data_IF_313387424243
#
_entry.id   IF_313387424243
#
_cell.length_a   1.000
_cell.length_b   1.000
_cell.length_c   1.000
_cell.angle_alpha   90.00
_cell.angle_beta   90.00
_cell.angle_gamma   90.00
#
_symmetry.space_group_name_H-M   'P 1'
#
loop_
_entity.id
_entity.type
_entity.pdbx_description
1 polymer ?
#
# COMPACT_ATOMS: atom_id res chain seq x y z
N UNK A 1 42.78 -54.03 15.67
CA UNK A 1 42.68 -52.61 15.87
C UNK A 1 42.41 -51.65 14.50
N UNK A 2 40.84 -51.84 14.11
CA UNK A 2 40.73 -51.09 12.34
C UNK A 2 39.38 -51.00 13.21
N UNK A 3 38.48 -50.20 13.70
CA UNK A 3 37.46 -50.13 14.93
C UNK A 3 37.28 -48.66 15.14
N UNK A 4 38.11 -47.01 15.21
CA UNK A 4 37.85 -45.89 15.72
C UNK A 4 37.39 -45.28 14.41
N UNK A 5 37.80 -45.65 12.99
CA UNK A 5 37.89 -44.54 12.33
C UNK A 5 36.16 -44.22 11.46
N UNK A 6 35.62 -45.18 11.77
CA UNK A 6 34.28 -45.36 10.92
C UNK A 6 33.56 -44.49 11.59
N UNK A 7 33.03 -44.50 13.15
CA UNK A 7 32.30 -44.03 13.67
C UNK A 7 32.61 -42.25 13.49
N UNK A 8 33.85 -41.93 13.76
CA UNK A 8 34.27 -40.49 13.48
C UNK A 8 34.07 -39.84 12.15
N UNK A 9 34.11 -40.57 11.04
CA UNK A 9 33.60 -39.77 9.99
C UNK A 9 32.24 -39.64 9.29
N UNK A 10 31.35 -40.45 10.02
CA UNK A 10 29.89 -40.37 10.01
C UNK A 10 29.21 -39.03 10.56
N UNK A 11 30.16 -38.94 11.75
CA UNK A 11 29.37 -37.29 12.58
C UNK A 11 29.77 -36.03 12.16
N UNK A 12 31.33 -36.32 10.97
CA UNK A 12 31.53 -35.12 10.34
C UNK A 12 30.69 -35.09 8.94
N UNK A 13 30.64 -36.22 8.33
CA UNK A 13 29.58 -36.14 7.20
C UNK A 13 27.72 -35.57 7.48
N UNK A 14 27.90 -35.92 9.12
CA UNK A 14 26.37 -35.02 9.28
C UNK A 14 26.54 -33.55 9.34
N UNK A 15 27.28 -33.28 9.99
CA UNK A 15 27.66 -31.89 10.52
C UNK A 15 27.84 -31.47 9.40
N UNK A 16 28.26 -31.37 7.84
CA UNK A 16 28.88 -31.40 6.64
C UNK A 16 27.35 -30.98 5.38
N UNK A 17 26.44 -31.64 5.87
CA UNK A 17 25.12 -31.61 4.80
C UNK A 17 23.74 -30.47 5.96
N UNK A 18 24.65 -30.05 6.93
CA UNK A 18 23.62 -29.00 7.97
C UNK A 18 24.00 -27.68 7.47
N UNK A 19 25.79 -27.51 6.87
CA UNK A 19 26.17 -26.14 6.71
C UNK A 19 26.07 -25.75 4.94
N UNK A 20 25.55 -26.87 4.37
CA UNK A 20 24.76 -26.97 2.80
C UNK A 20 23.33 -26.89 2.40
N UNK A 21 22.68 -26.67 3.14
CA UNK A 21 21.28 -25.92 3.38
C UNK A 21 21.38 -24.30 2.56
N UNK A 22 21.48 -24.17 1.28
CA UNK A 22 21.19 -22.78 1.45
C UNK A 22 19.88 -22.32 1.83
N UNK A 23 20.23 -21.59 2.35
CA UNK A 23 19.10 -20.47 4.03
C UNK A 23 18.73 -20.00 2.59
N UNK A 24 17.39 -20.35 2.32
CA UNK A 24 16.65 -19.75 0.80
C UNK A 24 16.03 -18.63 1.81
N UNK A 25 16.85 -17.47 1.59
CA UNK A 25 16.13 -16.07 1.82
C UNK A 25 15.04 -15.81 1.41
N UNK A 26 13.90 -14.75 1.53
CA UNK A 26 12.95 -14.16 1.13
C UNK A 26 11.47 -15.32 0.60
N UNK A 27 11.23 -14.94 1.74
CA UNK A 27 9.16 -14.95 1.16
C UNK A 27 8.17 -14.76 2.52
N UNK A 28 8.77 -14.81 3.61
CA UNK A 28 8.72 -14.29 5.14
C UNK A 28 7.51 -12.97 4.83
N UNK A 29 8.31 -11.70 4.26
CA UNK A 29 8.16 -10.27 3.73
C UNK A 29 6.47 -9.90 3.51
N UNK A 30 6.43 -11.03 2.00
CA UNK A 30 5.42 -10.95 1.13
C UNK A 30 4.37 -11.63 1.79
N UNK A 31 4.26 -12.78 2.74
CA UNK A 31 2.90 -13.16 3.61
C UNK A 31 2.77 -12.46 4.27
N UNK A 32 3.51 -11.73 5.07
CA UNK A 32 3.05 -10.80 6.38
C UNK A 32 2.47 -9.19 5.99
N UNK A 33 2.78 -8.68 4.40
CA UNK A 33 2.47 -8.05 4.22
C UNK A 33 0.94 -7.74 3.64
N UNK A 34 1.18 -9.15 2.34
CA UNK A 34 -0.53 -9.33 2.21
C UNK A 34 -1.56 -9.71 3.29
N UNK A 35 -1.45 -10.26 4.77
CA UNK A 35 -2.04 -10.50 5.78
C UNK A 35 -2.38 -8.66 6.79
N UNK A 36 -1.50 -8.16 6.06
CA UNK A 36 -1.62 -6.83 6.68
C UNK A 36 -2.63 -6.10 6.05
N UNK A 37 -2.54 -6.39 4.30
CA UNK A 37 -3.80 -5.62 3.64
C UNK A 37 -4.59 -6.45 3.96
N UNK A 38 -5.36 -7.02 3.89
CA UNK A 38 -6.77 -7.94 4.30
C UNK A 38 -7.37 -8.21 5.04
N UNK A 39 -6.30 -7.84 6.43
CA UNK A 39 -6.39 -7.11 7.93
C UNK A 39 -7.16 -6.08 7.70
N UNK A 40 -6.31 -4.79 7.55
CA UNK A 40 -7.02 -3.72 7.46
C UNK A 40 -8.24 -3.38 6.63
N UNK A 41 -8.40 -3.45 5.58
CA UNK A 41 -9.39 -3.36 4.61
C UNK A 41 -10.60 -4.05 4.82
N UNK A 42 -10.56 -4.97 5.51
CA UNK A 42 -11.55 -5.85 6.01
C UNK A 42 -12.88 -5.05 7.50
N UNK A 43 -10.94 -4.60 8.25
CA UNK A 43 -11.42 -3.33 9.50
C UNK A 43 -11.75 -2.11 9.17
N UNK A 44 -11.61 -1.72 8.09
CA UNK A 44 -12.20 -0.39 7.26
C UNK A 44 -13.53 -1.00 7.13
N UNK A 45 -13.20 -1.80 5.86
CA UNK A 45 -14.99 -2.21 5.50
C UNK A 45 -16.16 -2.27 7.08
N UNK A 46 -15.67 -3.07 7.64
CA UNK A 46 -16.64 -3.39 8.84
C UNK A 46 -16.71 -2.16 9.75
N UNK A 47 -15.85 -1.10 9.90
CA UNK A 47 -15.87 0.35 10.73
C UNK A 47 -16.61 1.41 9.47
N UNK A 48 -16.86 1.10 8.81
CA UNK A 48 -17.46 1.87 7.38
C UNK A 48 -18.47 1.93 7.57
N UNK A 49 -19.39 3.19 8.79
CA UNK A 49 -20.65 3.04 8.50
C UNK A 49 -21.27 3.50 7.56
N UNK A 50 -20.29 4.29 6.27
CA UNK A 50 -21.07 4.67 5.26
C UNK A 50 -20.33 3.71 3.76
N UNK A 51 -21.45 2.90 2.95
CA UNK A 51 -20.73 2.62 1.64
C UNK A 51 -19.57 2.86 0.92
N UNK A 52 -19.05 3.75 1.82
CA UNK A 52 -17.68 4.23 0.52
C UNK A 52 -16.66 3.28 0.86
N UNK A 53 -16.04 2.92 2.00
CA UNK A 53 -15.15 2.19 1.83
C UNK A 53 -15.38 0.46 1.76
N UNK A 54 -15.25 0.20 0.43
CA UNK A 54 -15.46 -1.13 0.21
C UNK A 54 -14.41 -2.02 0.38
N UNK A 55 -14.27 -3.66 1.27
CA UNK A 55 -12.85 -4.52 1.55
C UNK A 55 -12.59 -4.21 -0.49
N UNK A 56 -13.46 -4.46 -1.19
CA UNK A 56 -12.81 -4.09 -2.28
C UNK A 56 -11.83 -3.51 -2.94
N UNK A 57 -13.21 -2.65 -3.24
CA UNK A 57 -12.47 -1.29 -3.58
C UNK A 57 -10.86 -0.94 -2.45
N UNK A 58 -10.62 -1.20 -1.60
CA UNK A 58 -9.63 -0.80 -1.02
C UNK A 58 -8.59 -2.55 -0.78
N UNK A 59 -8.96 -3.20 -1.10
CA UNK A 59 -7.89 -4.51 -1.86
C UNK A 59 -7.22 -4.10 -3.11
N UNK A 60 -8.25 -3.61 -3.69
CA UNK A 60 -7.85 -3.44 -6.06
C UNK A 60 -6.86 -2.12 -5.34
N UNK A 61 -6.99 -1.15 -4.60
CA UNK A 61 -6.16 -0.32 -4.59
C UNK A 61 -4.90 0.24 -3.98
N UNK A 62 -5.09 -0.91 -3.07
CA UNK A 62 -3.51 -1.12 -2.42
C UNK A 62 -3.07 -2.22 -2.65
N UNK A 63 -3.28 -3.33 -3.53
CA UNK A 63 -2.53 -4.82 -3.66
C UNK A 63 -1.63 -4.24 -5.28
N UNK A 64 -1.69 -3.31 -5.58
CA UNK A 64 -1.31 -2.61 -7.18
C UNK A 64 -0.26 -1.99 -6.88
N UNK A 65 0.66 -1.56 -5.63
CA UNK A 65 1.86 -1.01 -4.74
C UNK A 65 2.55 -2.44 -4.51
N UNK A 66 4.04 -2.62 -4.75
CA UNK A 66 4.88 -3.04 -4.35
C UNK A 66 5.02 -3.46 -2.84
N UNK A 67 5.17 -4.45 -2.57
CA UNK A 67 5.25 -4.75 -0.79
C UNK A 67 6.85 -4.32 -0.43
N UNK A 68 7.37 -3.65 -0.94
CA UNK A 68 9.02 -2.82 -0.13
C UNK A 68 8.33 -1.44 0.45
N UNK A 69 7.36 -0.94 -0.01
CA UNK A 69 6.92 0.27 0.91
C UNK A 69 5.33 0.37 2.14
N UNK A 70 5.16 -1.09 1.92
CA UNK A 70 3.86 -1.35 2.96
C UNK A 70 4.00 -2.18 4.39
N UNK A 71 5.46 -1.79 4.91
CA UNK A 71 6.17 -2.59 5.94
C UNK A 71 5.01 -2.78 7.21
N UNK A 72 4.66 -1.69 7.70
CA UNK A 72 3.55 -1.47 8.69
C UNK A 72 2.32 -0.89 8.83
N UNK A 73 1.68 -0.84 9.20
CA UNK A 73 0.46 -0.03 9.28
C UNK A 73 0.60 1.60 8.59
N UNK A 74 1.29 2.17 9.16
CA UNK A 74 1.92 3.45 8.89
C UNK A 74 2.53 3.72 7.13
N UNK A 75 3.28 2.74 6.42
CA UNK A 75 3.91 3.18 5.25
C UNK A 75 2.62 2.66 4.66
N UNK A 76 1.25 1.60 4.85
CA UNK A 76 0.31 1.48 4.20
C UNK A 76 -0.66 2.80 4.33
N UNK A 77 -0.52 3.18 5.04
CA UNK A 77 -1.09 4.60 5.70
C UNK A 77 -1.01 5.90 4.30
N UNK A 78 0.54 5.91 4.61
CA UNK A 78 1.24 6.97 3.75
C UNK A 78 1.14 6.02 1.97
N UNK A 79 0.98 5.27 1.68
CA UNK A 79 0.65 4.50 0.32
C UNK A 79 -0.70 4.99 0.09
N UNK A 80 -1.50 5.05 1.02
CA UNK A 80 -2.66 5.18 0.89
C UNK A 80 -3.17 6.64 0.71
N UNK A 81 -2.94 7.38 1.69
CA UNK A 81 -2.24 8.83 1.11
C UNK A 81 -2.04 9.36 -0.21
N UNK A 82 -0.75 8.80 -0.68
CA UNK A 82 0.26 8.89 -1.87
C UNK A 82 -1.43 8.57 -3.24
N UNK A 83 -1.70 7.50 -3.09
CA UNK A 83 -2.96 7.55 -3.82
C UNK A 83 -4.06 8.15 -3.99
N UNK A 84 -4.55 8.57 -2.98
CA UNK A 84 -5.40 9.86 -2.58
C UNK A 84 -5.00 10.60 -3.15
N UNK A 85 -3.81 11.16 -2.64
CA UNK A 85 -3.72 12.70 -3.71
C UNK A 85 -3.15 12.24 -5.59
N UNK A 86 -3.16 11.47 -5.77
CA UNK A 86 -2.95 11.55 -7.38
C UNK A 86 -3.96 11.21 -7.56
N UNK A 87 -5.30 10.24 -7.24
CA UNK A 87 -6.30 10.06 -7.80
C UNK A 87 -7.24 11.74 -7.57
N UNK A 88 -7.22 12.25 -6.36
CA UNK A 88 -7.89 13.76 -6.27
C UNK A 88 -7.07 14.75 -7.23
N UNK A 89 -5.67 15.00 -7.45
CA UNK A 89 -5.06 15.57 -8.15
C UNK A 89 -5.59 15.47 -9.50
N UNK A 90 -6.02 14.01 -10.29
CA UNK A 90 -6.64 13.80 -11.32
C UNK A 90 -7.64 14.41 -11.85
N UNK A 91 -8.52 14.40 -10.20
CA UNK A 91 -10.34 14.68 -11.09
C UNK A 91 -10.21 16.32 -10.58
N UNK A 92 -9.18 17.11 -10.39
CA UNK A 92 -8.78 18.36 -10.17
C UNK A 92 -8.52 18.76 -11.72
N UNK A 93 -7.69 18.00 -12.47
CA UNK A 93 -7.40 17.93 -14.09
C UNK A 93 -8.29 17.92 -14.71
N UNK A 94 -9.21 16.83 -14.34
CA UNK A 94 -10.27 16.83 -15.27
C UNK A 94 -11.82 17.85 -14.92
N UNK A 95 -11.62 18.16 -14.13
CA UNK A 95 -12.48 19.00 -13.46
C UNK A 95 -12.23 20.31 -14.51
N UNK A 96 -10.74 20.96 -14.34
CA UNK A 96 -10.66 22.24 -15.13
C UNK A 96 -10.47 21.94 -16.61
N UNK A 97 -10.42 21.00 -17.08
CA UNK A 97 -10.59 20.49 -18.52
C UNK A 97 -12.13 20.43 -18.60
N UNK A 98 -13.28 19.96 -17.37
CA UNK A 98 -14.71 19.94 -17.93
C UNK A 98 -14.68 22.12 -18.25
N UNK A 99 -14.42 22.18 -17.32
CA UNK A 99 -14.94 23.92 -17.32
C UNK A 99 -13.97 24.40 -18.35
N UNK A 100 -12.87 24.62 -18.73
CA UNK A 100 -12.54 25.16 -19.91
C UNK A 100 -12.97 24.56 -20.76
N UNK A 101 -13.94 23.50 -21.22
CA UNK A 101 -14.97 23.12 -22.43
C UNK A 101 -16.01 24.66 -22.88
N UNK A 102 -16.28 24.59 -22.08
CA UNK A 102 -17.42 25.64 -21.81
C UNK A 102 -18.55 24.72 -22.58
N UNK A 103 -18.68 23.48 -22.07
CA UNK A 103 -19.82 22.53 -22.87
C UNK A 103 -20.96 22.57 -21.82
N UNK A 104 -20.97 23.07 -20.83
CA UNK A 104 -21.54 23.33 -19.87
C UNK A 104 -22.93 24.05 -19.19
N UNK A 105 -23.94 23.83 -18.97
CA UNK A 105 -24.56 25.05 -18.40
C UNK A 105 -24.31 25.77 -17.64
N UNK A 106 -24.43 27.07 -16.92
CA UNK A 106 -24.37 27.80 -15.50
C UNK A 106 -24.42 26.66 -14.49
N UNK A 107 -25.41 26.32 -14.29
CA UNK A 107 -25.83 25.34 -12.70
C UNK A 107 -24.82 24.39 -12.87
N UNK A 108 -24.42 23.82 -14.30
CA UNK A 108 -23.42 22.37 -14.19
C UNK A 108 -21.94 23.14 -13.82
N UNK A 109 -21.81 24.45 -14.71
CA UNK A 109 -20.77 25.20 -14.51
C UNK A 109 -20.43 25.70 -12.93
N UNK A 110 -21.24 25.69 -12.30
CA UNK A 110 -21.63 26.11 -10.61
C UNK A 110 -20.92 25.10 -9.97
N UNK A 111 -21.56 24.44 -10.25
CA UNK A 111 -21.64 22.57 -9.81
C UNK A 111 -19.92 22.26 -9.59
N UNK A 112 -19.14 22.62 -10.84
CA UNK A 112 -17.85 21.92 -10.89
C UNK A 112 -16.72 23.14 -10.55
N UNK A 113 -17.18 23.93 -10.51
CA UNK A 113 -16.34 25.07 -9.85
C UNK A 113 -16.02 24.75 -7.94
N UNK A 114 -17.60 24.29 -7.91
CA UNK A 114 -17.44 23.82 -5.94
C UNK A 114 -16.63 22.39 -5.87
N UNK A 115 -16.84 21.75 -6.81
CA UNK A 115 -16.19 20.60 -6.89
C UNK A 115 -14.46 20.83 -6.92
N UNK A 116 -14.63 21.79 -7.66
CA UNK A 116 -12.80 22.26 -8.19
C UNK A 116 -12.28 22.61 -6.84
N UNK A 117 -12.93 23.34 -6.03
CA UNK A 117 -12.41 23.91 -4.58
C UNK A 117 -12.13 22.77 -3.15
N UNK A 118 -13.52 21.99 -3.53
CA UNK A 118 -13.46 21.04 -2.51
C UNK A 118 -12.39 19.76 -2.80
N UNK A 119 -11.98 19.93 -3.85
CA UNK A 119 -10.93 18.47 -4.29
C UNK A 119 -9.38 19.15 -3.79
N UNK A 120 -9.18 20.64 -4.79
CA UNK A 120 -8.01 20.86 -4.20
C UNK A 120 -7.54 21.42 -2.81
N UNK A 121 -8.82 21.63 -2.16
CA UNK A 121 -8.65 22.01 -0.80
C UNK A 121 -8.39 20.73 -0.06
N UNK A 122 -8.69 19.27 -0.23
CA UNK A 122 -8.68 18.51 0.18
C UNK A 122 -7.13 17.45 -0.07
N UNK A 123 -6.83 18.29 -1.76
CA UNK A 123 -5.17 17.92 -2.29
C UNK A 123 -4.15 18.40 -1.12
N UNK A 124 -4.43 19.95 -0.84
CA UNK A 124 -3.51 20.57 -0.47
C UNK A 124 -3.84 20.23 1.27
N UNK A 125 -4.44 19.85 1.96
CA UNK A 125 -4.57 18.96 3.11
C UNK A 125 -4.06 17.40 3.12
N UNK A 126 -4.00 17.39 1.93
CA UNK A 126 -3.36 15.27 2.40
C UNK A 126 -1.61 15.78 1.99
N UNK A 127 -1.35 16.94 1.16
CA UNK A 127 0.08 17.30 1.02
C UNK A 127 0.50 17.22 2.40
N UNK A 128 0.03 18.78 2.73
CA UNK A 128 0.21 18.81 4.47
C UNK A 128 0.67 18.04 5.09
N UNK A 129 -0.23 16.70 5.15
CA UNK A 129 -0.23 15.38 6.51
C UNK A 129 1.03 14.88 5.76
N UNK A 130 1.61 14.67 4.43
CA UNK A 130 2.48 13.91 4.31
C UNK A 130 3.80 14.72 4.63
N UNK A 131 4.00 15.96 4.41
CA UNK A 131 5.11 16.74 4.33
C UNK A 131 5.40 16.84 6.37
N UNK A 132 4.52 16.66 7.00
CA UNK A 132 4.67 16.47 8.50
C UNK A 132 5.26 15.24 8.82
N UNK A 133 4.59 14.07 8.39
CA UNK A 133 5.29 12.79 8.65
C UNK A 133 7.24 12.12 7.83
N UNK A 134 7.52 13.25 7.61
CA UNK A 134 8.90 13.25 7.23
C UNK A 134 10.36 14.14 7.32
N UNK A 135 9.25 14.36 8.67
CA UNK A 135 9.94 15.06 9.72
C UNK A 135 10.94 14.51 11.15
N UNK A 136 11.90 13.29 11.03
CA UNK A 136 12.57 12.79 12.11
C UNK A 136 12.34 13.47 13.61
#
# INVERSE_FOLDING_TARGET
MWHCSVFSISFCFLFFFFFLTPFQNSSSTTALSVDLINTTCKQCADKSRTTILSYGFCLTSLQAIPFSHAMNLEGLAIIAMELTVENATSTVSSIGKMLSSGAFDPFAMGCLKGCLELYDDAVAMMLLLLSVDSVP
#
